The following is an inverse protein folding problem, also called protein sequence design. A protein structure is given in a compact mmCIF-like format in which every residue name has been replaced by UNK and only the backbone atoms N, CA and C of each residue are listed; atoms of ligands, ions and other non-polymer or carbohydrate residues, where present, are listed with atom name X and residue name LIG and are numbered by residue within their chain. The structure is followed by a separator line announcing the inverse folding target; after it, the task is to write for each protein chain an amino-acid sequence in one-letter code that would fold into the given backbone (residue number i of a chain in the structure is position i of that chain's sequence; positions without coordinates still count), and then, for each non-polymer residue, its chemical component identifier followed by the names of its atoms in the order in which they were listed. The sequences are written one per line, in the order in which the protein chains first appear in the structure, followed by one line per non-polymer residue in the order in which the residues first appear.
data_IF_306761613043
#
_entry.id   IF_306761613043
#
_cell.length_a   1.000
_cell.length_b   1.000
_cell.length_c   1.000
_cell.angle_alpha   90.00
_cell.angle_beta   90.00
_cell.angle_gamma   90.00
#
_symmetry.space_group_name_H-M   'P 1'
#
loop_
_entity.id
_entity.type
_entity.pdbx_description
1 polymer ?
#
# COMPACT_ATOMS: atom_id res chain seq x y z
N UNK A 1 14.33 -0.51 12.89
CA UNK A 1 14.08 -1.53 12.49
C UNK A 1 15.27 -1.99 10.98
N UNK A 2 15.32 -3.47 11.09
CA UNK A 2 17.01 -3.88 10.60
C UNK A 2 16.89 -3.89 8.72
N UNK A 3 15.45 -4.24 8.45
CA UNK A 3 14.99 -4.46 7.20
C UNK A 3 14.13 -3.25 6.48
N UNK A 4 14.52 -2.88 5.37
CA UNK A 4 13.68 -1.54 4.51
C UNK A 4 12.69 -2.61 3.79
N UNK A 5 11.40 -2.03 3.87
CA UNK A 5 10.18 -2.95 3.27
C UNK A 5 10.57 -2.69 1.53
N UNK A 6 10.99 -1.65 1.45
CA UNK A 6 10.67 -1.73 -0.22
C UNK A 6 11.79 -2.94 -0.95
N UNK A 7 13.08 -2.94 -0.20
CA UNK A 7 14.35 -3.93 -0.64
C UNK A 7 13.39 -5.77 -0.72
N UNK A 8 12.74 -5.79 0.43
CA UNK A 8 11.78 -6.79 0.56
C UNK A 8 10.98 -6.98 -0.70
N UNK A 9 10.28 -6.11 -1.00
CA UNK A 9 9.37 -5.75 -1.69
C UNK A 9 10.00 -6.57 -2.93
N UNK A 10 11.36 -5.79 -3.54
CA UNK A 10 11.51 -5.89 -4.95
C UNK A 10 12.16 -6.94 -4.85
N UNK A 11 12.50 -8.03 -3.80
CA UNK A 11 13.44 -9.08 -3.53
C UNK A 11 12.44 -10.52 -3.90
N UNK A 12 10.78 -10.31 -3.42
CA UNK A 12 10.26 -11.12 -3.68
C UNK A 12 9.30 -11.28 -5.19
N UNK A 13 9.60 -9.90 -6.24
CA UNK A 13 9.56 -9.77 -7.23
C UNK A 13 10.17 -10.53 -8.16
N UNK A 14 11.43 -10.29 -7.64
CA UNK A 14 12.74 -11.23 -8.77
C UNK A 14 12.68 -12.86 -8.51
N UNK A 15 11.93 -13.13 -6.89
CA UNK A 15 11.95 -14.70 -6.15
C UNK A 15 10.69 -15.20 -7.40
N UNK A 16 10.08 -14.04 -8.29
CA UNK A 16 8.58 -14.51 -9.31
C UNK A 16 7.59 -14.80 -7.90
N UNK A 17 7.72 -14.45 -6.66
CA UNK A 17 6.87 -14.20 -5.76
C UNK A 17 5.77 -13.26 -6.10
N UNK A 18 4.85 -13.01 -6.35
CA UNK A 18 3.37 -12.15 -6.43
C UNK A 18 2.62 -12.07 -4.94
N UNK A 19 2.35 -12.16 -3.41
CA UNK A 19 2.14 -11.74 -3.04
C UNK A 19 1.15 -10.16 -2.21
N UNK A 20 0.11 -10.21 -2.54
CA UNK A 20 -0.27 -8.94 -2.12
C UNK A 20 0.48 -8.05 -1.07
N UNK A 21 1.04 -6.64 -1.77
CA UNK A 21 1.96 -5.98 -0.84
C UNK A 21 1.34 -4.27 -0.61
N UNK A 22 1.20 -4.40 0.70
CA UNK A 22 0.50 -3.25 1.24
C UNK A 22 1.54 -2.62 1.83
N UNK A 23 1.76 -1.30 1.28
CA UNK A 23 2.76 0.19 2.45
C UNK A 23 2.05 0.46 3.58
N UNK A 24 2.92 0.42 4.76
CA UNK A 24 2.23 1.24 6.06
C UNK A 24 2.87 2.70 6.16
N UNK A 25 3.15 3.88 6.15
CA UNK A 25 3.98 4.84 6.08
C UNK A 25 3.57 5.80 7.11
N UNK A 26 4.41 6.93 7.91
CA UNK A 26 3.63 7.80 8.57
C UNK A 26 3.52 8.89 8.09
N UNK A 27 2.57 10.39 8.59
CA UNK A 27 2.67 11.49 8.36
C UNK A 27 4.00 12.21 7.75
N UNK A 28 4.29 12.33 6.46
CA UNK A 28 5.71 13.30 6.02
C UNK A 28 5.61 13.07 4.59
N UNK A 29 5.78 12.07 3.62
CA UNK A 29 6.30 11.26 2.46
C UNK A 29 5.03 11.48 1.22
N UNK A 30 4.60 12.53 0.67
CA UNK A 30 3.62 12.14 -0.70
C UNK A 30 4.89 11.34 -1.89
N UNK A 31 6.36 11.25 -1.51
CA UNK A 31 7.21 10.60 -1.89
C UNK A 31 7.42 8.79 -1.81
N UNK A 32 6.71 8.76 -0.64
CA UNK A 32 6.60 7.66 -0.55
C UNK A 32 5.38 6.69 -1.40
N UNK A 33 4.69 6.63 -1.57
CA UNK A 33 3.47 6.40 -2.69
C UNK A 33 4.47 6.31 -4.15
N UNK A 34 5.22 7.01 -4.90
CA UNK A 34 5.82 6.68 -6.02
C UNK A 34 6.79 5.48 -5.19
N UNK A 35 7.72 5.66 -4.51
CA UNK A 35 8.71 4.56 -3.54
C UNK A 35 7.62 2.84 -3.97
N UNK A 36 6.72 3.27 -2.86
CA UNK A 36 5.85 1.85 -2.78
C UNK A 36 5.68 1.33 -4.15
N UNK A 37 4.95 2.12 -5.08
CA UNK A 37 4.35 1.67 -6.35
C UNK A 37 5.76 0.73 -6.82
N UNK A 38 6.91 1.70 -7.26
CA UNK A 38 8.23 1.33 -7.94
C UNK A 38 8.88 -0.01 -7.16
N UNK A 39 9.14 -0.15 -5.83
CA UNK A 39 9.33 -1.27 -5.33
C UNK A 39 8.20 -1.97 -5.69
N UNK A 40 7.18 -2.16 -5.73
CA UNK A 40 6.19 -3.37 -6.31
C UNK A 40 5.13 -3.72 -5.25
N UNK A 41 4.59 -2.59 -4.37
CA UNK A 41 3.63 -2.48 -3.57
C UNK A 41 2.73 -2.12 -4.24
N UNK A 42 1.21 -3.07 -3.95
CA UNK A 42 0.20 -3.14 -4.57
C UNK A 42 -0.66 -1.49 -4.30
N UNK A 43 -0.88 -1.24 -2.87
CA UNK A 43 -0.96 0.37 -2.19
C UNK A 43 -0.52 0.08 -1.43
N UNK A 44 -0.59 1.57 -1.02
CA UNK A 44 0.30 2.72 0.23
C UNK A 44 -0.78 2.93 1.09
N UNK A 45 -1.03 2.91 2.05
CA UNK A 45 -1.67 3.16 3.11
C UNK A 45 -1.00 4.25 4.00
N UNK A 46 -1.42 5.33 4.46
CA UNK A 46 -0.38 6.05 5.35
C UNK A 46 -1.27 6.08 6.95
N UNK A 47 -0.58 6.27 8.05
CA UNK A 47 -1.01 6.32 9.49
C UNK A 47 -1.05 7.25 9.87
N UNK A 48 -2.06 6.97 10.84
CA UNK A 48 -2.95 5.89 10.97
C UNK A 48 -4.12 6.07 10.06
N UNK A 49 -4.39 4.40 9.27
CA UNK A 49 -4.83 3.60 9.02
C UNK A 49 -6.35 3.40 9.62
N UNK A 50 -7.26 3.66 9.50
CA UNK A 50 -8.36 2.93 10.02
C UNK A 50 -8.73 1.70 9.43
N UNK A 51 -9.50 0.53 10.65
CA UNK A 51 -9.90 -0.78 10.16
C UNK A 51 -10.70 -1.27 9.27
N UNK A 52 -11.40 -0.28 8.79
CA UNK A 52 -12.19 -0.42 7.35
C UNK A 52 -11.29 -0.30 6.19
N UNK A 53 -9.94 0.70 6.56
CA UNK A 53 -8.95 0.71 5.30
C UNK A 53 -8.14 -0.68 5.15
N UNK A 54 -7.86 -0.87 6.60
CA UNK A 54 -7.14 -1.98 6.17
C UNK A 54 -7.26 -3.48 5.99
N UNK A 55 -9.12 -3.46 6.23
CA UNK A 55 -9.67 -4.43 5.54
C UNK A 55 -9.63 -4.30 4.24
N UNK A 56 -10.07 -3.47 3.66
CA UNK A 56 -10.00 -3.28 2.60
C UNK A 56 -8.78 -3.58 1.45
N UNK A 57 -7.40 -3.06 2.08
CA UNK A 57 -6.42 -3.28 1.87
C UNK A 57 -6.30 -4.99 1.93
N UNK A 58 -6.37 -5.82 2.95
CA UNK A 58 -6.52 -7.02 2.92
C UNK A 58 -7.46 -7.83 2.12
N UNK A 59 -8.15 -7.56 1.88
CA UNK A 59 -9.27 -8.35 1.10
C UNK A 59 -9.43 -7.63 -0.55
N UNK A 60 -8.56 -7.26 -1.07
CA UNK A 60 -8.13 -6.68 -2.49
C UNK A 60 -9.33 -5.81 -3.08
N UNK A 61 -10.27 -5.30 -2.12
CA UNK A 61 -11.07 -4.22 -2.14
C UNK A 61 -10.68 -2.69 -3.11
N UNK A 62 -11.10 -2.13 -3.99
CA UNK A 62 -11.43 -0.97 -4.25
C UNK A 62 -11.48 -0.37 -3.26
N UNK A 63 -11.44 1.06 -3.29
CA UNK A 63 -12.01 2.31 -2.05
C UNK A 63 -13.17 2.49 -3.05
N UNK A 64 -14.10 2.72 -1.83
CA UNK A 64 -15.34 2.87 -2.77
C UNK A 64 -15.41 3.68 -3.38
N UNK A 65 -15.86 4.28 -4.62
CA UNK A 65 -16.39 5.37 -5.45
C UNK A 65 -16.71 6.45 -4.18
N UNK A 66 -16.35 7.66 -4.38
CA UNK A 66 -16.57 8.84 -3.43
C UNK A 66 -18.07 9.18 -4.32
N UNK A 67 -18.88 8.61 -3.27
CA UNK A 67 -20.39 8.79 -4.03
C UNK A 67 -20.64 9.88 -4.78
N UNK A 68 -21.24 9.34 -5.73
CA UNK A 68 -21.49 10.32 -6.81
C UNK A 68 -21.87 11.56 -6.29
N UNK A 69 -21.22 12.79 -6.32
CA UNK A 69 -22.71 14.14 -5.46
C UNK A 69 -23.68 14.27 -6.20
N UNK A 70 -24.22 13.57 -4.93
CA UNK A 70 -25.48 13.46 -4.89
C UNK A 70 -26.29 15.34 -5.14
N UNK A 71 -26.59 15.67 -6.49
CA UNK A 71 -26.95 16.70 -6.71
C UNK A 71 -28.67 16.66 -6.70
#
# INVERSE_FOLDING_TARGET
PDMDGYALAGALRRLGLAPRLVALTGYGQQDDIGRALDAGFDLHLTKPATLDELRRAVNGQAAPEPAASAG
#
